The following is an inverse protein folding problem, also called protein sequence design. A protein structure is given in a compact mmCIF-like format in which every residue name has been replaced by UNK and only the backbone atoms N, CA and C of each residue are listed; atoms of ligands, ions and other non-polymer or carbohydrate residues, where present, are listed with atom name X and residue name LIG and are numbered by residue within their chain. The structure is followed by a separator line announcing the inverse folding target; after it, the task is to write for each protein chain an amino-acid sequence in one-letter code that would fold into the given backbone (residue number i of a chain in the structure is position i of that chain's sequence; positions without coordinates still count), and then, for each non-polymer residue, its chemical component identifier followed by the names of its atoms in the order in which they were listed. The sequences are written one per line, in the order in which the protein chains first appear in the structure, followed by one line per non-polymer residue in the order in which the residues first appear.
data_IF_870437078964
#
_entry.id   IF_870437078964
#
_cell.length_a   1.000
_cell.length_b   1.000
_cell.length_c   1.000
_cell.angle_alpha   90.00
_cell.angle_beta   90.00
_cell.angle_gamma   90.00
#
_symmetry.space_group_name_H-M   'P 1'
#
loop_
_entity.id
_entity.type
_entity.pdbx_description
1 polymer ?
#
# COMPACT_ATOMS: atom_id res chain seq x y z
N UNK A 1 -22.09 8.70 -37.96
CA UNK A 1 -20.81 8.34 -37.11
C UNK A 1 -21.55 6.90 -36.23
N UNK A 2 -22.55 6.81 -35.43
CA UNK A 2 -22.77 6.05 -34.80
C UNK A 2 -22.59 4.62 -35.54
N UNK A 3 -23.23 4.27 -36.91
CA UNK A 3 -23.35 3.31 -37.85
C UNK A 3 -21.72 3.26 -37.97
N UNK A 4 -20.56 3.80 -38.42
CA UNK A 4 -19.48 3.80 -38.84
C UNK A 4 -18.80 3.09 -37.14
N UNK A 5 -19.25 3.57 -36.20
CA UNK A 5 -18.31 3.13 -35.12
C UNK A 5 -18.95 1.75 -34.82
N UNK A 6 -20.50 1.43 -35.25
CA UNK A 6 -20.31 0.13 -34.58
C UNK A 6 -20.25 -1.05 -35.73
N UNK A 7 -19.69 -0.64 -36.97
CA UNK A 7 -19.13 -1.28 -37.73
C UNK A 7 -17.43 -1.47 -37.65
N UNK A 8 -16.82 -0.42 -36.93
CA UNK A 8 -15.49 -0.53 -36.73
C UNK A 8 -15.47 -1.57 -35.11
N UNK A 9 -16.84 -1.27 -34.60
CA UNK A 9 -16.43 -2.38 -33.22
C UNK A 9 -16.88 -3.54 -33.58
N UNK A 10 -17.75 -4.01 -34.66
CA UNK A 10 -18.33 -5.48 -35.42
C UNK A 10 -16.58 -6.12 -35.57
N UNK A 11 -16.31 -5.14 -36.85
CA UNK A 11 -14.74 -5.65 -37.05
C UNK A 11 -14.09 -6.20 -35.66
N UNK A 12 -13.34 -5.20 -34.37
CA UNK A 12 -12.83 -5.31 -33.59
C UNK A 12 -12.99 -6.44 -33.03
N UNK A 13 -14.60 -6.87 -32.66
CA UNK A 13 -14.91 -8.21 -31.67
C UNK A 13 -14.44 -9.49 -33.29
N UNK A 14 -14.47 -9.26 -34.38
CA UNK A 14 -13.82 -10.49 -34.97
C UNK A 14 -12.46 -10.36 -35.01
N UNK A 15 -11.68 -9.97 -34.34
CA UNK A 15 -10.39 -9.84 -34.48
C UNK A 15 -9.60 -10.74 -33.66
N UNK A 16 -9.25 -11.98 -34.21
CA UNK A 16 -8.60 -13.01 -33.51
C UNK A 16 -7.54 -12.77 -32.19
N UNK A 17 -7.06 -11.73 -32.02
CA UNK A 17 -6.01 -10.95 -31.14
C UNK A 17 -6.84 -10.41 -30.03
N UNK A 18 -8.33 -10.28 -30.08
CA UNK A 18 -9.10 -9.12 -29.35
C UNK A 18 -10.34 -10.36 -29.22
N UNK A 19 -9.95 -11.06 -28.07
CA UNK A 19 -10.76 -12.48 -27.01
C UNK A 19 -11.97 -11.61 -26.58
N UNK A 20 -13.03 -12.68 -26.57
CA UNK A 20 -14.68 -11.59 -26.51
C UNK A 20 -14.36 -10.82 -25.09
N UNK A 21 -13.68 -11.65 -24.20
CA UNK A 21 -13.76 -11.28 -22.71
C UNK A 21 -13.12 -9.83 -22.70
N UNK A 22 -12.07 -9.44 -23.57
CA UNK A 22 -11.35 -8.55 -23.52
C UNK A 22 -12.31 -7.40 -24.67
N UNK A 23 -12.99 -7.86 -25.35
CA UNK A 23 -13.75 -6.96 -26.53
C UNK A 23 -15.11 -6.44 -25.10
N UNK A 24 -15.46 -7.53 -24.71
CA UNK A 24 -16.43 -6.66 -23.94
C UNK A 24 -15.77 -5.71 -22.76
N UNK A 25 -14.93 -5.80 -21.99
CA UNK A 25 -14.13 -5.13 -21.22
C UNK A 25 -14.26 -3.78 -21.72
N UNK A 26 -13.46 -3.63 -23.31
CA UNK A 26 -12.67 -2.26 -23.27
C UNK A 26 -13.54 -1.56 -24.25
N UNK A 27 -14.38 -1.98 -25.11
CA UNK A 27 -14.99 -2.00 -26.15
C UNK A 27 -16.12 -1.08 -26.19
N UNK A 28 -16.94 -2.19 -25.69
CA UNK A 28 -18.25 -2.43 -25.20
C UNK A 28 -19.30 -1.15 -25.09
N UNK A 29 -18.56 -0.53 -24.35
CA UNK A 29 -18.81 1.31 -24.02
C UNK A 29 -18.63 2.18 -24.44
N UNK A 30 -17.78 1.98 -25.84
CA UNK A 30 -16.83 3.16 -26.60
C UNK A 30 -17.84 3.64 -27.34
N UNK A 31 -17.87 5.00 -27.30
CA UNK A 31 -18.20 6.01 -28.69
C UNK A 31 -17.28 6.77 -29.53
N UNK A 32 -17.73 6.71 -30.78
CA UNK A 32 -17.16 7.65 -31.71
C UNK A 32 -17.50 9.35 -31.18
N UNK A 33 -17.52 9.91 -30.64
CA UNK A 33 -17.39 11.40 -30.51
C UNK A 33 -17.32 12.29 -31.96
N UNK A 34 -16.26 12.53 -32.46
CA UNK A 34 -16.04 13.16 -33.65
C UNK A 34 -15.33 12.94 -34.48
N UNK A 35 -14.96 12.84 -36.06
CA UNK A 35 -14.25 12.41 -37.04
C UNK A 35 -14.58 14.05 -38.17
N UNK A 36 -13.48 14.47 -37.86
CA UNK A 36 -13.30 16.05 -38.91
C UNK A 36 -11.77 15.95 -39.56
N UNK A 37 -11.40 16.24 -40.59
CA UNK A 37 -10.13 16.43 -41.30
C UNK A 37 -9.14 15.72 -40.44
N UNK A 38 -9.05 14.41 -41.08
CA UNK A 38 -7.85 13.15 -40.23
C UNK A 38 -7.88 13.49 -38.75
N UNK A 39 -8.84 13.50 -38.07
CA UNK A 39 -8.97 13.35 -36.26
C UNK A 39 -10.16 12.79 -35.86
N UNK A 40 -9.83 11.88 -35.55
CA UNK A 40 -10.97 10.63 -34.87
C UNK A 40 -11.01 10.52 -33.13
N UNK A 41 -11.75 11.10 -32.75
CA UNK A 41 -12.28 11.23 -31.08
C UNK A 41 -12.70 10.20 -30.73
N UNK A 42 -12.83 9.12 -29.78
CA UNK A 42 -13.18 8.28 -29.77
C UNK A 42 -13.45 8.06 -27.56
N UNK A 43 -14.75 8.14 -27.10
CA UNK A 43 -14.80 8.60 -25.91
C UNK A 43 -14.83 6.78 -25.56
N UNK A 44 -14.67 6.60 -24.00
CA UNK A 44 -15.00 5.64 -23.57
C UNK A 44 -15.17 6.01 -22.15
N UNK A 45 -15.92 4.95 -21.16
CA UNK A 45 -16.17 5.38 -19.32
C UNK A 45 -14.94 5.62 -18.76
N UNK A 46 -13.68 5.35 -18.44
CA UNK A 46 -12.99 6.16 -17.53
C UNK A 46 -11.77 6.19 -18.12
N UNK A 47 -10.51 7.19 -18.04
CA UNK A 47 -9.28 7.24 -17.96
C UNK A 47 -8.81 5.93 -17.85
N UNK A 48 -8.64 5.00 -17.35
CA UNK A 48 -8.42 3.32 -17.23
C UNK A 48 -8.74 2.87 -19.30
N UNK A 49 -9.65 3.06 -19.11
CA UNK A 49 -10.14 2.45 -20.53
C UNK A 49 -9.47 3.11 -21.72
N UNK A 50 -9.79 4.08 -21.80
CA UNK A 50 -9.16 5.47 -23.06
C UNK A 50 -7.53 4.84 -22.57
N UNK A 51 -6.86 4.91 -22.09
CA UNK A 51 -5.36 4.41 -21.62
C UNK A 51 -5.07 3.26 -22.13
N UNK A 52 -5.31 2.22 -21.58
CA UNK A 52 -5.53 0.57 -22.28
C UNK A 52 -5.48 0.50 -23.39
N UNK A 53 -7.12 1.07 -24.41
CA UNK A 53 -7.10 1.20 -25.46
C UNK A 53 -6.28 1.81 -26.65
N UNK A 54 -5.39 3.14 -26.33
CA UNK A 54 -4.45 3.53 -26.81
C UNK A 54 -3.35 2.77 -26.57
N UNK A 55 -2.95 2.13 -25.38
CA UNK A 55 -1.95 1.71 -25.41
C UNK A 55 -1.75 -0.09 -26.35
N UNK A 56 -2.67 -0.35 -26.45
CA UNK A 56 -2.69 -2.04 -26.75
C UNK A 56 -3.15 -2.03 -28.21
N UNK A 57 -4.57 -1.56 -28.53
CA UNK A 57 -5.33 -1.70 -29.60
C UNK A 57 -5.17 -0.76 -30.70
N UNK A 58 -4.58 0.26 -30.12
CA UNK A 58 -4.36 1.73 -31.14
C UNK A 58 -3.68 1.09 -32.89
N UNK A 59 -3.50 0.21 -33.17
CA UNK A 59 -3.57 -0.26 -34.25
C UNK A 59 -4.57 -1.02 -34.98
N UNK A 60 -4.71 -1.20 -34.30
CA UNK A 60 -6.20 -2.22 -34.62
C UNK A 60 -7.58 -1.34 -34.72
N UNK A 61 -7.70 -0.41 -33.83
CA UNK A 61 -8.52 0.80 -34.69
C UNK A 61 -8.22 1.36 -35.85
N UNK A 62 -6.82 1.53 -35.66
CA UNK A 62 -6.39 2.62 -37.29
C UNK A 62 -6.75 1.53 -38.66
N UNK A 63 -6.73 0.13 -38.55
CA UNK A 63 -7.13 -0.58 -39.46
C UNK A 63 -8.21 -0.69 -39.66
N UNK A 64 -9.26 -0.91 -38.47
CA UNK A 64 -10.78 -0.98 -38.83
C UNK A 64 -11.08 0.38 -39.08
N UNK A 65 -10.75 1.43 -38.82
CA UNK A 65 -10.99 2.80 -39.77
C UNK A 65 -10.77 2.72 -41.53
N UNK A 66 -9.48 1.83 -41.69
CA UNK A 66 -9.05 2.01 -42.99
C UNK A 66 -10.17 1.18 -43.86
N UNK A 67 -10.33 0.04 -42.69
CA UNK A 67 -11.37 -0.98 -44.12
C UNK A 67 -12.74 -0.18 -43.81
N UNK A 68 -12.83 0.53 -43.09
CA UNK A 68 -14.07 0.85 -43.50
C UNK A 68 -14.45 2.40 -44.18
N UNK A 69 -13.38 2.77 -44.99
CA UNK A 69 -12.95 3.84 -45.85
C UNK A 69 -12.90 5.00 -44.90
N UNK A 70 -12.39 5.30 -43.93
CA UNK A 70 -11.90 6.49 -43.41
C UNK A 70 -10.38 6.01 -42.89
N UNK A 71 -9.64 6.88 -43.19
CA UNK A 71 -7.88 7.22 -42.32
C UNK A 71 -7.48 8.53 -41.42
N UNK A 72 -8.07 8.74 -40.39
CA UNK A 72 -7.68 9.45 -39.64
C UNK A 72 -5.96 8.90 -39.23
N UNK A 73 -5.24 10.17 -39.39
CA UNK A 73 -3.95 10.77 -39.05
C UNK A 73 -3.67 10.25 -37.35
N UNK A 74 -4.50 10.98 -36.94
CA UNK A 74 -5.03 11.10 -35.49
C UNK A 74 -5.89 10.30 -34.45
N UNK A 75 -5.65 9.55 -33.76
CA UNK A 75 -6.89 9.18 -32.60
C UNK A 75 -6.51 9.33 -31.60
N UNK A 76 -7.62 10.37 -30.64
CA UNK A 76 -7.24 10.46 -29.66
C UNK A 76 -8.53 10.33 -28.79
N UNK A 77 -8.68 10.31 -27.35
CA UNK A 77 -9.30 9.59 -26.54
C UNK A 77 -10.04 10.49 -25.59
N UNK A 78 -11.33 10.79 -25.22
CA UNK A 78 -11.55 11.49 -24.13
C UNK A 78 -12.58 10.34 -23.17
N UNK A 79 -13.02 11.23 -21.91
CA UNK A 79 -13.62 10.45 -20.86
C UNK A 79 -14.94 10.93 -20.88
N UNK A 80 -16.17 10.00 -20.95
CA UNK A 80 -17.51 10.18 -21.51
C UNK A 80 -18.12 10.30 -20.30
N UNK A 81 -17.87 11.55 -18.98
CA UNK A 81 -19.02 11.52 -18.00
C UNK A 81 -20.95 11.39 -18.15
N UNK A 82 -20.99 9.84 -17.62
CA UNK A 82 -22.29 9.51 -17.93
C UNK A 82 -23.40 10.90 -17.24
N UNK A 83 -23.16 11.93 -17.46
CA UNK A 83 -24.11 12.98 -16.63
C UNK A 83 -25.04 13.48 -18.04
N UNK A 84 -26.15 13.41 -17.93
CA UNK A 84 -27.30 13.32 -18.61
C UNK A 84 -27.37 15.09 -19.41
N UNK A 85 -27.26 14.39 -21.03
CA UNK A 85 -27.36 15.70 -21.29
C UNK A 85 -28.64 16.41 -21.58
N UNK A 86 -28.68 18.17 -20.96
CA UNK A 86 -29.16 19.58 -21.17
C UNK A 86 -28.86 19.89 -22.48
N UNK A 87 -29.65 20.17 -23.55
CA UNK A 87 -29.83 21.37 -24.22
C UNK A 87 -29.92 22.43 -24.18
N UNK A 88 -29.45 23.49 -25.25
CA UNK A 88 -29.49 24.71 -25.76
C UNK A 88 -28.17 25.38 -25.23
N UNK A 89 -27.46 26.10 -26.42
CA UNK A 89 -28.13 26.78 -27.71
C UNK A 89 -26.93 27.17 -28.58
N UNK A 90 -26.91 27.66 -29.38
CA UNK A 90 -25.72 28.30 -30.63
C UNK A 90 -25.58 29.27 -30.28
N UNK A 91 -24.99 29.81 -30.04
CA UNK A 91 -24.23 31.06 -30.43
C UNK A 91 -22.73 31.52 -31.03
N UNK A 92 -22.37 31.63 -32.02
CA UNK A 92 -20.93 31.75 -32.67
C UNK A 92 -20.56 32.86 -32.16
N UNK A 93 -19.02 33.25 -31.68
CA UNK A 93 -18.01 34.26 -31.52
C UNK A 93 -17.19 34.45 -32.40
N UNK A 94 -17.58 35.09 -33.34
CA UNK A 94 -16.40 35.61 -34.35
C UNK A 94 -14.65 35.59 -33.80
N UNK A 95 -14.03 35.17 -34.50
CA UNK A 95 -12.58 35.82 -34.23
C UNK A 95 -12.28 37.26 -34.01
N UNK A 96 -11.70 37.61 -32.86
CA UNK A 96 -10.73 39.28 -32.76
C UNK A 96 -9.64 38.40 -31.80
N UNK A 97 -8.28 38.61 -32.90
CA UNK A 97 -7.26 38.43 -32.28
C UNK A 97 -6.76 39.51 -31.16
N UNK A 98 -6.30 39.23 -30.20
CA UNK A 98 -6.36 40.33 -29.61
C UNK A 98 -4.83 39.86 -28.53
N UNK A 99 -3.73 40.15 -28.60
CA UNK A 99 -2.85 39.85 -27.76
C UNK A 99 -2.95 39.31 -26.48
N UNK A 100 -2.19 38.81 -25.84
CA UNK A 100 -1.94 38.52 -24.25
C UNK A 100 -1.80 39.69 -23.48
N UNK A 101 -2.74 39.92 -22.60
CA UNK A 101 -2.57 41.08 -21.55
C UNK A 101 -1.39 40.65 -20.80
N UNK A 102 -0.59 41.37 -19.71
CA UNK A 102 0.62 40.93 -19.17
C UNK A 102 -0.45 40.29 -17.68
N UNK A 103 -1.55 40.31 -17.88
CA UNK A 103 -2.88 39.54 -16.59
C UNK A 103 -2.46 38.16 -16.64
N UNK A 104 -2.66 37.77 -18.18
CA UNK A 104 -2.41 36.44 -18.91
C UNK A 104 -0.90 35.91 -18.94
N UNK A 105 -0.47 36.41 -18.92
CA UNK A 105 1.33 36.30 -18.32
C UNK A 105 1.40 35.79 -16.70
N UNK A 106 0.84 36.60 -16.22
CA UNK A 106 0.68 36.16 -14.58
C UNK A 106 -0.09 35.01 -13.97
N UNK A 107 -1.14 35.02 -14.77
CA UNK A 107 -1.89 33.60 -14.59
C UNK A 107 -1.14 31.92 -15.60
N UNK A 108 -0.49 32.65 -16.43
CA UNK A 108 0.11 31.33 -16.88
C UNK A 108 1.30 31.02 -16.03
N UNK A 109 2.04 31.64 -14.81
CA UNK A 109 2.94 31.36 -14.15
C UNK A 109 2.03 30.31 -12.66
N UNK A 110 0.54 30.18 -12.71
CA UNK A 110 0.62 30.28 -10.92
C UNK A 110 -0.09 28.19 -11.56
N UNK A 111 -0.45 27.86 -13.40
CA UNK A 111 -0.27 26.66 -13.22
C UNK A 111 1.11 26.04 -13.18
N UNK A 112 1.18 25.70 -11.97
CA UNK A 112 2.15 24.34 -11.54
C UNK A 112 1.17 22.66 -12.46
N UNK A 113 2.40 22.46 -13.08
CA UNK A 113 1.83 21.45 -13.40
C UNK A 113 1.47 19.97 -12.95
N UNK A 114 0.34 20.11 -12.43
CA UNK A 114 -0.86 19.47 -12.02
C UNK A 114 -0.04 17.63 -11.97
N UNK A 115 1.00 17.28 -11.37
CA UNK A 115 1.22 15.77 -11.03
C UNK A 115 -0.32 15.41 -10.58
N UNK A 116 0.03 13.60 -10.88
CA UNK A 116 -1.32 13.20 -10.37
C UNK A 116 -1.01 13.29 -8.83
N UNK A 117 -2.08 13.30 -7.68
CA UNK A 117 -1.34 13.42 -6.45
C UNK A 117 -1.10 11.77 -5.53
N UNK A 118 -1.85 11.08 -6.53
CA UNK A 118 -1.56 9.52 -6.38
C UNK A 118 -2.23 9.02 -5.12
N UNK A 119 -3.10 10.23 -4.77
CA UNK A 119 -4.22 9.81 -3.58
C UNK A 119 -5.38 8.67 -4.01
N UNK A 120 -5.68 7.79 -3.48
CA UNK A 120 -6.75 7.04 -3.43
C UNK A 120 -8.32 7.74 -2.82
N UNK A 121 -8.43 8.17 -3.57
CA UNK A 121 -10.31 8.64 -2.46
C UNK A 121 -10.90 8.25 -1.82
N UNK A 122 -11.09 6.93 -1.84
CA UNK A 122 -11.50 5.94 -0.84
C UNK A 122 -10.95 6.56 1.01
N UNK A 123 -10.11 6.68 1.03
CA UNK A 123 -9.19 6.59 2.09
C UNK A 123 -9.66 8.15 2.74
N UNK A 124 -10.82 8.30 3.71
CA UNK A 124 -11.27 9.57 4.18
C UNK A 124 -10.91 9.75 5.28
N UNK A 125 -11.56 10.60 6.19
CA UNK A 125 -11.25 10.84 7.89
C UNK A 125 -13.16 10.17 7.83
N UNK A 126 -13.83 10.34 7.01
CA UNK A 126 -15.06 9.80 7.28
C UNK A 126 -15.57 8.19 7.50
N UNK A 127 -14.21 7.34 6.80
CA UNK A 127 -14.42 6.19 6.74
C UNK A 127 -13.32 5.73 7.70
N UNK A 128 -12.47 6.39 8.64
CA UNK A 128 -11.51 6.15 9.35
C UNK A 128 -12.35 5.72 10.95
N UNK A 129 -12.28 4.68 11.31
CA UNK A 129 -12.75 4.21 12.61
C UNK A 129 -11.73 4.67 14.08
N UNK A 130 -12.10 5.28 14.42
CA UNK A 130 -11.30 5.90 15.64
C UNK A 130 -11.47 4.94 17.27
N UNK A 131 -10.31 5.16 17.72
CA UNK A 131 -10.85 4.38 18.92
C UNK A 131 -9.42 5.12 20.15
N UNK A 132 -9.41 4.31 21.37
CA UNK A 132 -8.30 4.66 21.93
C UNK A 132 -6.81 4.32 21.68
N UNK A 133 -6.43 3.25 20.81
CA UNK A 133 -5.42 3.07 19.86
C UNK A 133 -4.83 3.73 18.86
N UNK A 134 -5.52 4.80 18.42
CA UNK A 134 -5.62 5.54 17.23
C UNK A 134 -6.00 6.94 17.23
N UNK A 135 -6.37 7.47 18.16
CA UNK A 135 -7.41 8.70 18.35
C UNK A 135 -6.12 9.95 18.45
N UNK A 136 -4.52 9.76 19.07
CA UNK A 136 -3.46 10.57 18.66
C UNK A 136 -3.49 11.10 17.26
N UNK A 137 -3.02 9.59 16.92
CA UNK A 137 -2.83 9.72 15.11
C UNK A 137 -4.19 10.78 14.42
N UNK A 138 -5.46 10.24 14.58
CA UNK A 138 -6.43 11.04 14.26
C UNK A 138 -6.59 12.33 14.22
N UNK A 139 -6.46 12.89 15.75
CA UNK A 139 -6.31 14.35 16.14
C UNK A 139 -5.11 14.93 15.74
N UNK A 140 -3.91 14.26 15.05
CA UNK A 140 -2.97 14.83 14.54
C UNK A 140 -3.13 14.95 12.85
N UNK A 141 -3.69 13.80 13.01
CA UNK A 141 -4.33 14.15 11.19
C UNK A 141 -4.71 15.44 10.74
N UNK A 142 -6.19 15.28 11.93
CA UNK A 142 -6.97 16.81 11.48
C UNK A 142 -6.57 18.20 12.09
N UNK A 143 -5.34 18.00 12.29
CA UNK A 143 -4.59 19.51 12.33
C UNK A 143 -3.68 19.30 11.13
N UNK A 144 -3.28 18.50 10.70
CA UNK A 144 -2.27 18.46 9.69
C UNK A 144 -2.96 18.80 8.42
N UNK A 145 -4.42 18.46 8.57
CA UNK A 145 -4.81 18.74 7.37
C UNK A 145 -5.80 20.14 7.39
N UNK A 146 -5.80 20.80 8.26
CA UNK A 146 -7.11 22.38 8.78
C UNK A 146 -5.17 23.25 8.47
N UNK A 147 -4.20 22.76 9.30
CA UNK A 147 -3.33 23.50 8.74
C UNK A 147 -2.05 23.00 7.90
N UNK A 148 -1.59 22.88 7.23
CA UNK A 148 -0.78 22.27 7.04
C UNK A 148 0.89 23.16 6.77
N UNK A 149 1.63 22.49 6.83
CA UNK A 149 3.11 22.97 6.91
C UNK A 149 3.52 23.81 8.55
N UNK A 150 2.76 23.68 9.41
CA UNK A 150 2.86 24.34 10.49
C UNK A 150 3.00 23.44 11.68
N UNK A 151 2.10 23.62 12.96
CA UNK A 151 2.48 22.94 13.98
C UNK A 151 3.45 21.24 14.21
N UNK A 152 2.88 20.61 13.16
CA UNK A 152 3.18 18.86 13.17
C UNK A 152 4.04 18.89 11.64
N UNK A 153 5.49 19.34 11.63
CA UNK A 153 5.98 19.48 10.45
C UNK A 153 7.61 18.60 10.60
N UNK A 154 7.81 17.72 9.99
CA UNK A 154 6.85 16.41 9.76
C UNK A 154 6.00 15.90 10.62
N UNK A 155 4.76 15.27 10.23
CA UNK A 155 4.23 14.08 10.63
C UNK A 155 4.80 12.88 10.69
N UNK A 156 4.83 11.84 11.18
CA UNK A 156 5.61 10.59 11.29
C UNK A 156 4.51 9.32 11.95
N UNK A 157 3.91 8.86 10.92
CA UNK A 157 3.30 7.97 11.50
C UNK A 157 4.18 6.19 11.73
N UNK A 158 4.23 5.83 12.71
CA UNK A 158 4.48 4.14 13.25
C UNK A 158 3.68 3.07 14.01
N UNK A 159 4.12 2.28 13.61
CA UNK A 159 3.36 0.69 14.11
C UNK A 159 3.57 -0.37 13.20
N UNK A 160 3.17 -1.42 13.56
CA UNK A 160 2.93 -2.43 12.91
C UNK A 160 2.07 -2.53 11.70
N UNK A 161 1.92 -3.38 10.60
CA UNK A 161 1.85 -3.13 8.99
C UNK A 161 0.06 -4.01 9.34
N UNK A 162 -0.68 -2.77 8.53
CA UNK A 162 -1.96 -2.85 8.36
C UNK A 162 -3.03 -2.02 9.88
N UNK A 163 -2.50 -1.19 10.47
CA UNK A 163 -2.89 -0.52 11.77
C UNK A 163 -3.66 0.86 11.25
N UNK A 164 -3.91 1.19 9.83
CA UNK A 164 -4.53 2.43 9.50
C UNK A 164 -3.42 3.84 8.88
N UNK A 165 -2.11 3.21 8.92
CA UNK A 165 -1.05 4.03 8.61
C UNK A 165 -1.48 5.10 7.12
N UNK A 166 -1.22 4.16 6.35
CA UNK A 166 -1.73 4.62 4.91
C UNK A 166 -3.03 5.06 4.62
N UNK A 167 -4.13 4.64 5.43
CA UNK A 167 -5.61 5.67 5.39
C UNK A 167 -5.42 6.64 5.85
N UNK A 168 -4.57 6.96 7.39
CA UNK A 168 -4.75 8.47 7.81
C UNK A 168 -4.00 9.54 6.82
N UNK A 169 -2.77 8.62 6.33
CA UNK A 169 -1.78 9.83 5.57
C UNK A 169 -2.53 10.17 4.11
N UNK A 170 -3.70 9.38 3.71
CA UNK A 170 -4.06 9.71 2.53
C UNK A 170 -5.18 10.51 2.54
N UNK A 171 -6.08 10.52 3.58
CA UNK A 171 -6.88 11.02 3.92
C UNK A 171 -6.62 12.40 4.42
N UNK A 172 -5.65 12.80 5.04
CA UNK A 172 -4.82 13.93 5.09
C UNK A 172 -4.76 14.89 3.87
N UNK A 173 -4.46 13.75 2.79
CA UNK A 173 -3.99 14.32 1.46
C UNK A 173 -5.37 14.89 0.87
N UNK A 174 -6.78 14.12 1.07
CA UNK A 174 -7.64 14.19 0.50
C UNK A 174 -8.61 15.24 0.98
N UNK A 175 -8.42 15.19 2.51
CA UNK A 175 -8.81 16.00 3.12
C UNK A 175 -8.18 17.63 3.01
N UNK A 176 -6.59 17.92 2.63
CA UNK A 176 -6.13 18.80 1.62
C UNK A 176 -6.69 19.27 0.22
N UNK A 177 -6.51 18.24 -0.34
CA UNK A 177 -7.27 18.60 -1.55
C UNK A 177 -8.77 19.50 -1.76
N UNK A 178 -9.24 18.93 -1.47
CA UNK A 178 -11.30 19.30 -0.56
C UNK A 178 -10.85 20.52 -0.01
N UNK A 179 -9.89 20.75 1.04
CA UNK A 179 -10.19 22.12 1.50
C UNK A 179 -8.95 23.30 1.61
N UNK A 180 -8.20 23.23 0.53
CA UNK A 180 -6.93 23.78 0.03
C UNK A 180 -6.97 23.64 -1.46
N UNK A 181 -7.69 23.51 -1.87
CA UNK A 181 -7.46 23.27 -3.78
C UNK A 181 -6.29 24.15 -4.33
N UNK A 182 -5.92 24.98 -4.11
CA UNK A 182 -4.39 25.79 -4.55
C UNK A 182 -3.17 24.79 -4.47
N UNK A 183 -3.14 24.19 -3.10
CA UNK A 183 -1.99 23.44 -2.30
C UNK A 183 -1.66 22.27 -3.35
N UNK A 184 -0.54 21.88 -3.99
CA UNK A 184 0.06 20.65 -4.20
C UNK A 184 0.17 19.83 -3.89
N UNK A 185 -0.62 18.29 -3.85
CA UNK A 185 -0.32 17.13 -2.60
C UNK A 185 0.35 16.27 -3.76
N UNK A 186 1.21 15.77 -3.06
CA UNK A 186 2.12 14.25 -3.76
C UNK A 186 2.00 12.99 -2.87
N UNK A 187 1.56 12.20 -2.99
CA UNK A 187 1.38 10.82 -2.17
C UNK A 187 2.28 9.73 -3.34
N UNK A 188 3.37 9.18 -2.08
CA UNK A 188 4.38 8.20 -3.08
C UNK A 188 4.98 7.46 -1.88
N UNK A 189 5.04 6.29 -2.60
CA UNK A 189 6.10 5.54 -1.83
C UNK A 189 7.30 5.85 -1.58
N UNK A 190 8.17 5.60 -0.40
CA UNK A 190 9.64 5.37 -0.73
C UNK A 190 10.38 4.87 -1.89
N UNK A 191 10.21 3.76 -2.17
CA UNK A 191 10.34 2.74 -3.04
C UNK A 191 10.11 3.06 -4.38
N UNK A 192 9.14 4.19 -5.15
CA UNK A 192 8.74 4.98 -6.29
C UNK A 192 9.65 6.00 -5.93
N UNK A 193 9.78 6.61 -5.01
CA UNK A 193 11.13 7.78 -5.02
C UNK A 193 12.69 6.83 -5.11
N UNK A 194 12.66 6.10 -5.01
CA UNK A 194 13.72 5.71 -5.10
C UNK A 194 14.07 5.08 -6.42
N UNK A 195 13.16 4.39 -7.05
CA UNK A 195 13.36 4.12 -8.60
C UNK A 195 13.22 5.22 -9.50
N UNK A 196 12.40 6.26 -9.34
CA UNK A 196 12.13 7.49 -9.70
C UNK A 196 14.18 8.49 -9.73
N UNK A 197 14.48 7.56 -8.53
CA UNK A 197 15.60 8.18 -8.58
C UNK A 197 16.59 8.07 -9.07
N UNK A 198 16.87 6.76 -8.92
CA UNK A 198 17.92 5.70 -10.22
C UNK A 198 17.30 6.02 -11.46
N UNK A 199 16.34 5.63 -11.89
CA UNK A 199 15.72 6.23 -13.57
C UNK A 199 16.50 8.02 -13.98
N UNK A 200 16.02 8.67 -12.97
CA UNK A 200 16.85 9.96 -13.26
C UNK A 200 18.77 9.84 -13.17
N UNK A 201 19.41 9.22 -12.53
CA UNK A 201 20.47 9.22 -12.62
C UNK A 201 20.92 8.31 -13.66
N UNK A 202 20.30 7.29 -14.00
CA UNK A 202 20.83 6.66 -15.40
C UNK A 202 20.29 6.93 -16.78
N UNK A 203 19.03 8.00 -16.73
CA UNK A 203 18.48 8.71 -18.11
C UNK A 203 19.02 10.11 -18.32
N UNK A 204 19.57 10.25 -16.91
CA UNK A 204 19.86 12.21 -16.99
C UNK A 204 18.54 13.02 -17.59
N UNK A 205 17.24 12.55 -17.07
CA UNK A 205 15.78 13.00 -17.19
C UNK A 205 15.59 13.98 -16.48
N UNK A 206 15.47 15.31 -17.02
CA UNK A 206 14.95 16.29 -15.99
C UNK A 206 13.68 16.28 -15.40
N UNK A 207 13.54 16.89 -14.29
CA UNK A 207 12.45 16.86 -13.41
C UNK A 207 11.91 16.06 -12.22
N UNK A 208 12.96 15.22 -12.07
CA UNK A 208 13.29 14.64 -10.63
C UNK A 208 12.78 15.80 -9.68
N UNK A 209 13.81 16.83 -9.43
CA UNK A 209 13.54 17.56 -8.44
C UNK A 209 12.11 18.65 -8.38
N UNK A 210 11.75 18.99 -9.42
CA UNK A 210 10.42 19.77 -9.43
C UNK A 210 9.38 18.93 -9.36
N UNK A 211 9.46 17.16 -9.31
CA UNK A 211 8.04 16.37 -9.38
C UNK A 211 8.24 15.93 -7.36
N UNK A 212 9.11 16.45 -6.76
CA UNK A 212 9.36 16.00 -5.67
C UNK A 212 9.43 17.49 -4.49
N UNK A 213 9.95 18.48 -4.95
CA UNK A 213 10.04 19.37 -4.32
C UNK A 213 9.72 20.69 -4.62
N UNK A 214 8.81 20.71 -5.89
CA UNK A 214 7.75 21.86 -6.11
C UNK A 214 5.99 21.23 -5.37
N UNK A 215 6.14 20.95 -4.51
CA UNK A 215 4.85 20.11 -4.01
C UNK A 215 4.87 21.07 -2.69
N UNK A 216 3.53 21.21 -2.46
CA UNK A 216 2.97 22.12 -1.11
C UNK A 216 2.80 21.16 -0.15
N UNK A 217 2.54 19.60 0.01
CA UNK A 217 2.37 18.65 1.05
C UNK A 217 3.15 17.48 0.06
N UNK A 218 3.91 16.76 0.86
CA UNK A 218 4.51 15.42 0.71
C UNK A 218 4.58 14.59 1.74
N UNK A 219 3.76 13.35 1.04
CA UNK A 219 3.06 12.40 1.62
C UNK A 219 4.15 11.36 1.23
N UNK A 220 4.86 10.49 1.71
CA UNK A 220 5.75 9.22 2.00
C UNK A 220 5.35 8.05 2.44
N UNK A 221 5.05 7.37 2.17
CA UNK A 221 4.69 5.47 2.67
C UNK A 221 6.11 4.84 3.00
N UNK A 222 5.92 3.66 3.80
CA UNK A 222 6.60 2.73 3.88
C UNK A 222 8.47 3.49 4.24
N UNK A 223 8.77 4.59 4.72
CA UNK A 223 9.85 4.88 4.92
C UNK A 223 11.13 3.86 5.12
N UNK A 224 10.40 2.82 5.80
CA UNK A 224 11.20 1.86 6.09
C UNK A 224 12.39 0.87 5.30
N UNK A 225 12.13 1.34 3.86
CA UNK A 225 12.23 0.68 2.60
C UNK A 225 13.84 1.45 2.18
N UNK A 226 13.87 2.74 2.81
CA UNK A 226 14.99 3.41 2.49
C UNK A 226 16.69 3.13 2.85
N UNK A 227 16.06 2.14 4.22
CA UNK A 227 17.37 1.15 4.62
C UNK A 227 18.50 0.72 3.77
N UNK A 228 19.56 0.62 3.82
CA UNK A 228 20.60 -0.13 2.86
C UNK A 228 20.90 1.07 1.54
N UNK A 229 20.40 1.82 1.32
CA UNK A 229 20.18 2.55 0.08
C UNK A 229 20.91 3.98 0.14
N UNK A 230 22.37 4.33 0.79
CA UNK A 230 22.86 5.73 0.89
C UNK A 230 22.53 6.87 0.23
N UNK A 231 22.94 6.35 -1.15
CA UNK A 231 22.47 7.64 -2.15
C UNK A 231 20.76 8.46 -2.07
N UNK A 232 20.20 6.74 -1.82
CA UNK A 232 18.86 7.34 -1.57
C UNK A 232 18.49 8.32 -0.58
N UNK A 233 19.36 7.98 0.21
CA UNK A 233 18.65 8.59 1.79
C UNK A 233 19.10 9.93 1.61
N UNK A 234 20.41 10.23 0.91
CA UNK A 234 21.18 11.63 0.54
C UNK A 234 19.96 12.72 -0.15
N UNK A 235 19.71 11.85 -1.14
CA UNK A 235 19.06 12.55 -1.91
C UNK A 235 17.19 12.91 -1.11
N UNK A 236 17.21 11.87 -0.22
CA UNK A 236 16.04 12.14 0.42
C UNK A 236 15.87 13.05 1.67
N UNK A 237 17.28 13.13 1.70
CA UNK A 237 17.59 14.43 2.99
C UNK A 237 17.82 15.38 2.38
N UNK A 238 17.80 15.97 0.93
CA UNK A 238 18.21 17.41 0.33
C UNK A 238 16.58 17.47 0.33
N UNK A 239 15.83 16.32 -0.23
CA UNK A 239 14.45 16.44 -1.20
C UNK A 239 13.86 17.31 0.74
N UNK A 240 13.61 16.13 1.73
CA UNK A 240 13.14 16.99 3.00
C UNK A 240 13.30 18.42 3.15
N UNK A 241 14.74 18.64 3.26
CA UNK A 241 15.35 20.05 3.67
C UNK A 241 14.82 21.28 3.19
N UNK A 242 14.76 21.17 1.27
CA UNK A 242 14.13 22.01 0.47
C UNK A 242 12.79 22.31 1.31
N UNK A 243 11.96 21.70 1.47
CA UNK A 243 10.87 21.25 2.07
C UNK A 243 10.22 22.05 3.04
N UNK A 244 10.91 21.14 4.06
CA UNK A 244 10.25 21.68 5.16
C UNK A 244 11.28 23.38 5.65
N UNK A 245 12.70 23.72 4.83
CA UNK A 245 12.42 25.03 4.96
C UNK A 245 11.63 26.12 4.46
N UNK A 246 10.83 25.88 3.52
CA UNK A 246 9.80 26.08 2.46
C UNK A 246 8.51 26.12 3.37
N UNK A 247 8.36 25.66 4.26
CA UNK A 247 7.19 24.72 5.56
C UNK A 247 6.07 24.61 4.97
N UNK A 248 6.70 23.40 3.70
CA UNK A 248 5.51 22.66 3.45
C UNK A 248 5.43 21.34 3.53
N UNK A 249 4.34 20.99 3.85
CA UNK A 249 3.87 19.64 4.70
C UNK A 249 4.70 18.58 4.25
N UNK A 250 5.24 18.04 5.21
CA UNK A 250 5.98 16.63 5.03
C UNK A 250 5.01 15.47 6.19
N UNK A 251 5.03 14.07 5.55
CA UNK A 251 4.33 13.54 6.53
C UNK A 251 4.50 12.05 6.13
N UNK A 252 5.49 11.19 6.92
CA UNK A 252 5.65 10.09 6.65
C UNK A 252 4.93 8.89 7.15
N UNK A 253 5.33 7.46 7.15
CA UNK A 253 4.70 6.62 7.69
C UNK A 253 6.30 5.55 7.48
N UNK A 254 6.06 4.62 9.01
CA UNK A 254 7.31 3.63 8.84
C UNK A 254 6.24 2.10 9.80
N UNK A 255 6.79 0.79 9.62
CA UNK A 255 6.67 -0.27 10.31
C UNK A 255 7.54 -0.27 11.69
N UNK A 256 8.02 1.43 12.05
CA UNK A 256 8.77 1.30 13.14
C UNK A 256 8.96 2.95 13.57
N UNK A 257 9.46 2.95 14.56
CA UNK A 257 10.07 4.21 15.16
C UNK A 257 11.19 4.58 14.47
N UNK A 258 11.53 5.72 14.12
CA UNK A 258 12.75 6.14 13.37
C UNK A 258 14.33 6.19 13.92
N UNK A 259 14.56 5.75 15.43
CA UNK A 259 15.40 4.96 15.88
C UNK A 259 16.00 3.49 15.66
N UNK A 260 14.87 2.93 15.16
CA UNK A 260 14.51 1.45 15.14
C UNK A 260 14.88 1.29 13.77
N UNK A 261 15.08 2.14 12.49
CA UNK A 261 15.13 2.32 11.33
C UNK A 261 16.68 1.68 11.10
N UNK A 262 17.08 0.44 10.42
CA UNK A 262 18.52 -0.50 10.33
C UNK A 262 19.02 0.97 9.44
N UNK A 263 20.54 0.88 9.77
CA UNK A 263 21.08 1.76 8.84
C UNK A 263 20.66 3.43 8.13
N UNK A 264 19.50 3.86 9.34
CA UNK A 264 19.12 4.84 8.50
C UNK A 264 20.27 6.18 9.19
N UNK A 265 20.53 6.75 8.54
CA UNK A 265 21.65 7.99 8.77
C UNK A 265 21.16 8.94 10.24
N UNK A 266 22.06 9.54 11.00
CA UNK A 266 21.57 10.07 12.35
C UNK A 266 20.66 11.19 11.33
N UNK A 267 21.45 11.64 10.81
CA UNK A 267 20.75 13.23 10.20
C UNK A 267 19.30 13.14 9.81
N UNK A 268 18.55 11.73 9.31
CA UNK A 268 17.57 11.80 8.68
C UNK A 268 16.24 11.26 9.96
N UNK A 269 17.37 10.44 11.18
CA UNK A 269 16.85 10.09 12.45
C UNK A 269 16.41 11.35 12.94
N UNK A 270 17.25 12.60 12.86
CA UNK A 270 16.81 13.86 13.78
C UNK A 270 16.11 14.53 13.09
N UNK A 271 15.71 14.52 12.13
CA UNK A 271 14.49 15.09 11.07
C UNK A 271 13.06 14.44 11.27
N UNK A 272 13.50 13.80 11.08
CA UNK A 272 12.11 12.12 11.52
C UNK A 272 11.49 13.15 12.99
N UNK A 273 12.53 12.67 13.88
CA UNK A 273 11.81 13.39 15.41
C UNK A 273 11.83 14.53 15.46
N UNK A 274 12.19 15.56 14.59
CA UNK A 274 12.31 17.01 14.49
C UNK A 274 10.82 17.25 15.26
N UNK A 275 9.64 16.67 14.47
CA UNK A 275 7.97 17.30 14.55
C UNK A 275 7.36 15.97 15.25
N UNK A 276 6.11 16.09 14.59
CA UNK A 276 5.42 15.06 15.54
C UNK A 276 5.51 13.44 15.29
N UNK A 277 5.86 12.60 16.22
CA UNK A 277 5.86 10.83 16.01
C UNK A 277 4.57 10.77 16.60
N UNK A 278 4.26 9.86 16.00
CA UNK A 278 2.81 8.89 16.41
C UNK A 278 3.08 7.26 16.39
N UNK A 279 2.66 6.81 17.30
CA UNK A 279 2.45 5.48 17.27
C UNK A 279 1.09 5.09 17.43
N UNK A 280 0.94 4.59 16.49
CA UNK A 280 -0.47 3.59 15.88
C UNK A 280 -0.64 2.32 16.40
N UNK A 281 -1.52 1.76 17.65
CA UNK A 281 -1.94 0.69 18.35
C UNK A 281 -2.47 -0.32 17.77
N UNK A 282 -2.47 -1.35 18.10
CA UNK A 282 -3.67 -2.54 17.98
C UNK A 282 -4.76 -2.15 18.45
N UNK A 283 -5.90 -1.98 17.92
CA UNK A 283 -7.38 -1.68 17.88
C UNK A 283 -7.77 -2.29 19.51
N UNK A 284 -8.69 -1.85 20.21
CA UNK A 284 -8.97 -2.54 21.48
C UNK A 284 -10.46 -3.08 20.63
N UNK A 285 -11.73 -4.22 21.42
CA UNK A 285 -12.61 -5.45 21.03
C UNK A 285 -13.51 -4.43 20.22
N UNK A 286 -13.58 -2.96 20.61
CA UNK A 286 -14.84 -2.30 20.43
C UNK A 286 -14.33 -2.06 18.94
N UNK A 287 -13.04 -1.64 19.28
CA UNK A 287 -13.10 -0.27 17.93
C UNK A 287 -12.52 -1.65 16.93
N UNK A 288 -12.40 -2.72 17.05
CA UNK A 288 -12.53 -4.21 15.89
C UNK A 288 -14.30 -4.33 15.64
N UNK A 289 -14.65 -4.38 16.67
CA UNK A 289 -16.18 -4.36 16.06
C UNK A 289 -16.87 -3.25 15.46
N UNK A 290 -16.38 -2.39 15.91
CA UNK A 290 -17.10 -1.06 14.76
C UNK A 290 -16.33 -0.93 13.50
N UNK A 291 -14.55 -1.29 13.32
CA UNK A 291 -14.51 -1.38 12.07
C UNK A 291 -14.72 -2.81 11.38
N UNK A 292 -15.13 -4.34 11.99
CA UNK A 292 -16.23 -5.20 11.11
C UNK A 292 -17.59 -4.50 10.79
N UNK A 293 -18.50 -3.93 11.42
CA UNK A 293 -19.48 -2.80 11.14
C UNK A 293 -19.47 -2.54 9.83
N UNK A 294 -18.71 -1.14 10.18
CA UNK A 294 -18.31 -0.31 9.05
C UNK A 294 -17.80 -0.86 7.89
N UNK A 295 -16.75 -2.05 8.06
CA UNK A 295 -16.76 -2.49 6.28
C UNK A 295 -17.56 -3.03 5.91
N UNK A 296 -18.94 -4.09 6.55
CA UNK A 296 -19.82 -4.59 5.94
C UNK A 296 -20.53 -3.43 5.69
N UNK A 297 -20.78 -2.30 6.36
CA UNK A 297 -22.11 -1.31 6.21
C UNK A 297 -21.60 -0.67 4.84
N UNK A 298 -20.28 -0.73 4.17
CA UNK A 298 -19.93 -0.06 3.02
C UNK A 298 -20.35 -0.57 1.79
N UNK A 299 -20.24 -2.04 1.82
CA UNK A 299 -20.90 -3.20 1.10
C UNK A 299 -22.46 -3.57 1.19
N UNK A 300 -22.86 -2.08 1.66
CA UNK A 300 -24.38 -2.69 2.12
C UNK A 300 -24.93 -3.59 2.73
N UNK A 301 -24.16 -3.91 3.75
CA UNK A 301 -24.80 -5.07 4.27
C UNK A 301 -24.51 -5.31 5.56
N UNK A 302 -25.81 -5.27 6.64
CA UNK A 302 -26.00 -5.81 8.24
C UNK A 302 -25.70 -6.63 8.74
N UNK A 303 -24.60 -7.12 9.14
CA UNK A 303 -24.20 -8.10 10.33
C UNK A 303 -25.41 -8.17 11.29
N UNK A 304 -25.18 -9.67 12.16
CA UNK A 304 -26.36 -9.73 13.15
C UNK A 304 -24.36 -9.69 14.48
N UNK A 305 -24.95 -8.77 15.14
CA UNK A 305 -23.95 -8.58 16.06
C UNK A 305 -23.15 -9.66 16.79
N UNK A 306 -23.93 -11.05 16.80
CA UNK A 306 -22.99 -11.94 16.82
C UNK A 306 -22.12 -12.49 16.02
N UNK A 307 -22.19 -11.97 15.01
CA UNK A 307 -20.95 -12.31 13.63
C UNK A 307 -20.54 -11.12 13.52
N UNK A 308 -20.48 -10.10 14.53
CA UNK A 308 -19.54 -9.00 14.17
C UNK A 308 -18.83 -9.22 15.09
N UNK A 309 -18.76 -9.33 16.94
CA UNK A 309 -18.58 -10.06 17.66
C UNK A 309 -17.37 -11.08 17.65
N UNK A 310 -18.27 -12.01 17.18
CA UNK A 310 -17.02 -13.21 16.42
C UNK A 310 -15.81 -13.05 15.94
N UNK A 311 -16.52 -12.09 14.74
CA UNK A 311 -15.00 -11.90 14.00
C UNK A 311 -13.87 -10.85 14.86
N UNK A 312 -14.26 -9.77 15.51
CA UNK A 312 -13.56 -9.22 16.57
C UNK A 312 -13.09 -9.70 17.53
N UNK A 313 -13.48 -11.04 17.83
CA UNK A 313 -12.89 -11.78 19.12
C UNK A 313 -11.63 -12.52 18.21
N UNK A 314 -11.43 -12.95 17.40
CA UNK A 314 -10.60 -13.62 16.23
C UNK A 314 -9.53 -13.04 15.61
N UNK A 315 -9.72 -12.22 15.57
CA UNK A 315 -9.19 -11.43 14.45
C UNK A 315 -8.85 -10.18 14.87
N UNK A 316 -7.10 -10.55 15.81
CA UNK A 316 -6.68 -9.63 17.28
C UNK A 316 -5.56 -9.19 16.49
N UNK A 317 -4.65 -9.47 15.35
CA UNK A 317 -3.42 -8.83 15.02
C UNK A 317 -3.28 -7.77 14.17
N UNK A 318 -4.07 -7.49 12.78
CA UNK A 318 -4.36 -6.64 12.06
C UNK A 318 -5.49 -6.06 11.45
N UNK A 319 -5.79 -4.78 11.44
CA UNK A 319 -6.81 -4.22 10.74
C UNK A 319 -6.99 -5.01 9.20
N UNK A 320 -6.36 -5.17 8.37
CA UNK A 320 -6.24 -6.10 7.19
C UNK A 320 -6.37 -7.48 7.25
N UNK A 321 -6.59 -8.12 8.21
CA UNK A 321 -6.94 -9.51 8.20
C UNK A 321 -8.57 -9.28 8.84
N UNK A 322 -8.91 -8.59 9.06
CA UNK A 322 -10.66 -7.89 9.91
C UNK A 322 -11.13 -8.08 8.52
N UNK A 323 -10.54 -7.18 8.30
CA UNK A 323 -11.30 -6.53 6.68
C UNK A 323 -11.26 -7.63 5.68
N UNK A 324 -10.13 -8.20 5.31
CA UNK A 324 -10.09 -9.56 4.37
C UNK A 324 -11.09 -10.52 4.85
N UNK A 325 -11.60 -11.33 6.30
CA UNK A 325 -12.51 -11.64 6.60
C UNK A 325 -13.64 -11.22 6.75
N UNK A 326 -14.43 -9.93 7.24
CA UNK A 326 -15.32 -9.37 6.21
C UNK A 326 -15.87 -9.40 5.27
N UNK A 327 -14.87 -9.25 4.32
CA UNK A 327 -14.86 -9.01 2.50
C UNK A 327 -15.26 -10.83 2.24
N UNK A 328 -14.35 -11.68 2.33
CA UNK A 328 -14.92 -13.00 2.32
C UNK A 328 -16.15 -13.75 2.74
N UNK A 329 -16.65 -13.11 3.80
CA UNK A 329 -18.12 -13.98 4.98
C UNK A 329 -18.85 -12.78 3.65
N UNK A 330 -18.72 -12.32 3.09
CA UNK A 330 -20.01 -11.30 2.61
C UNK A 330 -20.09 -11.91 1.06
N UNK A 331 -18.55 -12.56 0.45
CA UNK A 331 -18.54 -12.96 -0.77
C UNK A 331 -19.12 -14.45 -0.56
N UNK A 332 -18.86 -15.19 0.60
CA UNK A 332 -19.71 -16.53 0.35
C UNK A 332 -21.13 -16.22 0.24
N UNK A 333 -21.71 -15.45 1.31
CA UNK A 333 -23.06 -15.35 1.53
C UNK A 333 -23.56 -14.82 0.38
N UNK A 334 -23.26 -14.01 -0.32
CA UNK A 334 -23.20 -13.69 -1.79
C UNK A 334 -23.24 -14.96 -3.09
N UNK A 335 -22.52 -15.57 -3.11
CA UNK A 335 -22.11 -16.52 -3.70
C UNK A 335 -23.35 -18.03 -3.44
N UNK A 336 -23.90 -18.08 -1.92
CA UNK A 336 -24.62 -18.96 -1.25
C UNK A 336 -26.13 -18.55 -1.82
N UNK A 337 -26.47 -17.32 -2.02
CA UNK A 337 -27.50 -16.32 -1.81
C UNK A 337 -28.48 -16.59 -0.58
N UNK A 338 -27.51 -16.40 0.76
CA UNK A 338 -28.06 -16.22 2.20
C UNK A 338 -27.14 -14.96 2.67
N UNK A 339 -28.00 -14.46 4.10
CA UNK A 339 -27.19 -13.83 4.93
C UNK A 339 -26.17 -14.21 5.50
N UNK A 340 -24.67 -13.59 5.70
CA UNK A 340 -23.96 -13.40 6.08
C UNK A 340 -24.23 -14.16 7.98
N UNK A 341 -23.91 -14.99 8.17
CA UNK A 341 -24.44 -15.74 9.61
C UNK A 341 -23.33 -16.23 10.37
N UNK A 342 -23.60 -16.74 11.81
CA UNK A 342 -22.15 -17.30 12.21
C UNK A 342 -21.69 -18.56 11.98
N UNK A 343 -22.00 -19.29 11.59
CA UNK A 343 -21.79 -20.65 10.75
C UNK A 343 -20.88 -20.24 9.53
N UNK A 344 -21.01 -19.41 8.86
CA UNK A 344 -20.41 -18.81 7.84
C UNK A 344 -19.55 -17.81 8.14
N UNK A 345 -19.27 -17.27 9.24
CA UNK A 345 -18.07 -16.77 9.71
C UNK A 345 -16.97 -17.54 10.43
N UNK A 346 -17.66 -18.52 11.42
CA UNK A 346 -16.34 -19.97 11.63
C UNK A 346 -16.58 -21.27 10.77
N UNK A 347 -16.70 -21.39 9.42
CA UNK A 347 -16.36 -21.57 8.59
C UNK A 347 -15.01 -21.23 7.72
N UNK A 348 -15.36 -19.59 7.99
CA UNK A 348 -14.09 -19.01 7.71
C UNK A 348 -12.65 -19.07 8.35
N UNK A 349 -13.11 -18.77 9.79
CA UNK A 349 -11.79 -18.99 10.41
C UNK A 349 -11.09 -20.66 10.39
N UNK A 350 -12.42 -21.51 10.14
CA UNK A 350 -11.52 -22.82 9.75
C UNK A 350 -10.98 -22.74 8.70
N UNK A 351 -10.76 -22.44 7.74
CA UNK A 351 -10.05 -22.12 6.50
C UNK A 351 -8.93 -20.75 6.01
N UNK A 352 -9.27 -19.85 7.38
CA UNK A 352 -8.50 -18.37 7.27
C UNK A 352 -7.80 -19.06 8.97
N UNK A 353 -7.47 -19.65 9.56
CA UNK A 353 -6.73 -20.15 9.92
C UNK A 353 -5.96 -20.84 9.12
N UNK A 354 -4.45 -20.80 8.94
CA UNK A 354 -3.48 -21.64 7.78
C UNK A 354 -4.08 -23.14 8.63
N UNK A 355 -4.56 -24.07 7.52
CA UNK A 355 -3.61 -24.77 8.31
C UNK A 355 -2.54 -24.89 8.58
N UNK A 356 -2.50 -24.78 10.19
CA UNK A 356 -1.31 -24.72 10.53
C UNK A 356 -0.48 -25.65 10.16
N UNK A 357 0.68 -25.66 9.21
CA UNK A 357 1.39 -26.91 8.66
C UNK A 357 2.05 -27.77 10.34
N UNK A 358 1.29 -28.42 11.11
CA UNK A 358 1.47 -29.00 12.11
C UNK A 358 2.20 -27.54 13.00
N UNK A 359 1.21 -27.22 14.00
CA UNK A 359 1.46 -26.71 14.97
C UNK A 359 2.53 -26.32 15.67
N UNK A 360 3.53 -25.22 15.15
CA UNK A 360 4.86 -25.06 15.63
C UNK A 360 5.13 -24.92 16.72
N UNK A 361 5.60 -25.82 17.33
CA UNK A 361 5.58 -25.72 19.09
C UNK A 361 7.43 -26.34 19.28
N UNK A 362 7.51 -26.10 20.72
CA UNK A 362 8.78 -26.56 21.09
C UNK A 362 9.17 -27.87 20.54
N UNK A 363 8.62 -29.08 20.60
CA UNK A 363 8.95 -29.91 20.19
C UNK A 363 9.21 -30.26 18.94
N UNK A 364 8.63 -29.71 18.06
CA UNK A 364 9.01 -29.52 16.24
C UNK A 364 10.37 -28.73 16.47
N UNK A 365 10.27 -27.90 16.70
CA UNK A 365 11.72 -27.16 16.72
C UNK A 365 12.94 -27.68 16.88
N UNK A 366 12.75 -28.62 18.20
CA UNK A 366 14.10 -29.56 18.92
C UNK A 366 14.08 -30.73 17.96
N UNK A 367 12.80 -31.45 17.35
CA UNK A 367 12.96 -32.37 16.88
C UNK A 367 13.95 -31.83 15.11
N UNK A 368 13.42 -30.67 14.17
CA UNK A 368 14.13 -30.52 13.00
C UNK A 368 15.03 -29.61 13.47
N UNK A 369 15.65 -28.84 14.28
CA UNK A 369 16.58 -28.37 15.13
C UNK A 369 17.57 -29.61 15.22
N UNK A 370 17.47 -30.82 15.70
CA UNK A 370 18.27 -32.17 16.15
C UNK A 370 18.22 -32.45 14.85
N UNK A 371 17.50 -32.81 13.97
CA UNK A 371 17.79 -33.72 12.77
C UNK A 371 18.40 -32.81 11.77
N UNK A 372 18.24 -31.54 12.12
CA UNK A 372 18.92 -30.41 10.94
C UNK A 372 20.70 -30.77 11.51
N UNK A 373 21.31 -30.76 12.65
CA UNK A 373 22.43 -30.41 13.48
C UNK A 373 23.60 -31.91 13.56
N UNK A 374 22.78 -33.07 13.26
CA UNK A 374 22.91 -34.45 13.39
C UNK A 374 23.37 -34.70 14.72
N UNK A 375 22.34 -33.94 15.38
CA UNK A 375 22.44 -34.66 17.23
C UNK A 375 21.04 -35.35 17.87
N UNK A 376 21.04 -36.08 18.57
CA UNK A 376 19.87 -36.67 18.93
C UNK A 376 19.03 -35.38 19.90
N UNK A 377 17.22 -35.69 20.45
CA UNK A 377 16.95 -35.03 20.75
C UNK A 377 17.00 -34.82 22.83
N UNK A 378 17.13 -36.43 22.85
CA UNK A 378 18.05 -36.01 24.54
C UNK A 378 18.97 -35.12 24.76
N UNK A 379 19.93 -35.42 23.84
CA UNK A 379 20.96 -34.76 23.99
C UNK A 379 21.00 -33.38 23.80
N UNK A 380 19.66 -32.99 22.52
CA UNK A 380 19.95 -31.23 23.53
C UNK A 380 19.36 -30.91 24.54
N UNK A 381 18.33 -31.95 24.98
CA UNK A 381 17.63 -31.35 26.16
C UNK A 381 18.27 -31.98 27.33
N UNK A 382 19.59 -32.49 26.97
CA UNK A 382 20.06 -33.18 28.25
C UNK A 382 21.22 -32.17 29.16
N UNK A 383 22.11 -32.43 29.86
CA UNK A 383 23.38 -31.43 30.48
C UNK A 383 24.20 -31.62 29.78
N UNK A 384 24.45 -31.72 28.72
CA UNK A 384 25.61 -31.77 28.19
C UNK A 384 26.37 -30.54 27.68
N UNK A 385 27.56 -30.28 27.59
CA UNK A 385 28.48 -29.59 27.97
C UNK A 385 29.72 -29.53 26.07
N UNK A 386 29.17 -30.34 25.42
CA UNK A 386 30.27 -30.85 24.18
C UNK A 386 29.07 -29.62 23.19
N UNK A 387 30.18 -29.26 22.56
CA UNK A 387 30.43 -28.04 21.52
C UNK A 387 28.88 -28.40 20.55
N UNK A 388 29.27 -29.04 20.37
CA UNK A 388 27.87 -29.31 18.68
C UNK A 388 26.65 -29.60 19.67
N UNK A 389 26.03 -30.14 20.49
CA UNK A 389 25.15 -29.92 21.39
C UNK A 389 25.02 -28.74 22.18
N UNK A 390 25.29 -28.32 22.80
CA UNK A 390 25.53 -26.56 22.85
C UNK A 390 24.99 -26.24 21.74
N UNK A 391 25.51 -25.99 21.01
CA UNK A 391 25.22 -25.28 19.80
C UNK A 391 23.89 -25.60 19.18
N UNK A 392 22.98 -26.68 19.24
CA UNK A 392 22.33 -26.95 18.74
C UNK A 392 21.09 -26.63 19.75
N UNK A 393 21.32 -26.32 21.13
CA UNK A 393 20.15 -26.59 22.02
C UNK A 393 20.33 -24.70 21.91
N UNK A 394 21.46 -23.65 21.81
CA UNK A 394 21.25 -22.67 21.14
C UNK A 394 20.73 -21.72 20.27
N UNK A 395 20.65 -22.89 19.27
CA UNK A 395 19.60 -22.52 18.07
C UNK A 395 18.31 -22.54 18.19
N UNK A 396 17.85 -23.71 18.63
CA UNK A 396 16.48 -23.96 19.05
C UNK A 396 16.33 -23.40 20.01
N UNK A 397 16.70 -22.97 21.27
CA UNK A 397 16.26 -22.06 22.00
C UNK A 397 16.12 -20.44 21.60
N UNK A 398 17.08 -20.11 20.46
CA UNK A 398 16.85 -18.85 19.41
C UNK A 398 15.61 -19.17 18.60
N UNK A 399 15.24 -20.18 17.96
CA UNK A 399 13.86 -20.37 17.64
C UNK A 399 12.86 -20.31 18.35
N UNK A 400 12.94 -21.07 19.38
CA UNK A 400 11.49 -20.68 20.56
C UNK A 400 11.50 -18.99 20.91
N UNK A 401 12.47 -18.19 20.83
CA UNK A 401 12.20 -17.13 21.25
C UNK A 401 11.52 -16.16 19.89
N UNK A 402 12.23 -16.57 19.09
CA UNK A 402 11.88 -15.53 17.84
C UNK A 402 10.72 -16.11 16.74
N UNK A 403 10.46 -17.24 16.99
CA UNK A 403 9.13 -18.06 16.25
C UNK A 403 8.59 -18.37 17.14
N UNK A 404 8.68 -18.70 17.89
CA UNK A 404 7.33 -19.15 19.08
C UNK A 404 6.98 -18.01 19.95
N UNK A 405 7.87 -17.38 19.86
CA UNK A 405 7.86 -15.49 21.09
C UNK A 405 7.39 -16.34 22.44
N UNK A 406 8.29 -17.01 22.97
CA UNK A 406 8.59 -17.73 24.16
C UNK A 406 9.12 -16.82 25.33
N UNK A 407 9.07 -16.40 26.31
CA UNK A 407 9.91 -16.01 27.59
C UNK A 407 10.66 -16.74 27.68
N UNK A 408 12.02 -16.22 28.13
CA UNK A 408 12.86 -16.51 28.54
C UNK A 408 12.66 -18.16 29.85
N UNK A 409 11.71 -17.23 30.56
CA UNK A 409 11.51 -18.77 31.05
C UNK A 409 10.80 -19.38 31.01
N UNK A 410 9.88 -19.24 30.00
CA UNK A 410 9.29 -20.51 29.59
C UNK A 410 10.19 -21.25 28.82
N UNK A 411 11.24 -20.68 28.02
CA UNK A 411 12.14 -21.57 27.48
C UNK A 411 12.61 -22.33 28.59
N UNK A 412 13.32 -21.91 29.55
CA UNK A 412 14.08 -22.68 30.58
C UNK A 412 13.75 -23.70 31.29
N UNK A 413 12.29 -23.67 31.27
CA UNK A 413 11.25 -24.91 31.63
C UNK A 413 11.09 -26.19 30.43
N UNK A 414 11.36 -25.73 29.21
CA UNK A 414 11.45 -26.77 28.10
C UNK A 414 13.00 -27.37 28.23
N UNK A 415 13.85 -26.56 28.39
CA UNK A 415 15.32 -27.42 28.44
C UNK A 415 15.75 -27.70 30.02
N UNK A 416 15.10 -27.30 30.88
CA UNK A 416 15.50 -27.45 32.60
C UNK A 416 17.03 -26.71 32.56
N UNK A 417 16.59 -25.51 32.71
CA UNK A 417 17.89 -24.76 32.28
C UNK A 417 17.25 -23.37 33.09
N UNK A 418 18.08 -22.58 34.02
CA UNK A 418 18.21 -21.41 34.44
C UNK A 418 17.81 -20.42 32.61
N UNK A 419 16.81 -19.74 33.35
CA UNK A 419 16.83 -18.47 32.24
C UNK A 419 18.25 -17.65 31.73
N UNK A 420 18.97 -17.26 32.75
CA UNK A 420 20.24 -16.24 32.22
C UNK A 420 20.86 -17.32 31.38
N UNK A 421 21.10 -18.59 31.53
CA UNK A 421 21.96 -19.61 30.70
C UNK A 421 20.91 -19.62 29.18
N UNK A 422 19.94 -19.76 29.11
CA UNK A 422 19.04 -19.33 27.81
C UNK A 422 19.20 -17.66 26.92
N UNK A 423 19.32 -16.87 27.82
CA UNK A 423 19.59 -15.69 27.47
C UNK A 423 20.68 -15.23 26.79
N UNK A 424 22.12 -16.02 27.37
CA UNK A 424 23.23 -16.09 27.05
C UNK A 424 23.65 -16.84 25.78
N UNK A 425 22.94 -18.01 25.68
CA UNK A 425 23.06 -18.87 24.51
C UNK A 425 22.45 -18.10 23.27
N UNK A 426 20.98 -17.35 23.60
CA UNK A 426 20.21 -16.80 22.47
C UNK A 426 21.03 -15.59 21.87
N UNK A 427 21.41 -14.88 22.78
CA UNK A 427 22.46 -13.53 22.34
C UNK A 427 23.49 -13.92 21.82
N UNK A 428 23.88 -15.10 22.28
CA UNK A 428 25.37 -15.41 21.46
C UNK A 428 24.82 -15.93 20.06
N UNK A 429 23.76 -17.05 19.57
CA UNK A 429 23.40 -16.99 18.31
C UNK A 429 22.99 -15.44 17.43
N UNK A 430 21.97 -14.83 17.78
CA UNK A 430 21.88 -13.52 17.54
C UNK A 430 23.26 -12.36 17.39
N UNK A 431 24.14 -12.65 17.97
CA UNK A 431 25.69 -11.59 17.46
C UNK A 431 26.29 -12.62 16.24
N UNK A 432 26.13 -14.00 16.72
CA UNK A 432 26.63 -14.80 15.36
C UNK A 432 26.02 -14.74 14.44
N UNK A 433 24.68 -14.37 14.35
CA UNK A 433 24.03 -13.76 12.67
C UNK A 433 24.40 -13.01 12.19
N UNK A 434 24.84 -12.11 12.91
CA UNK A 434 25.47 -10.47 12.08
C UNK A 434 26.76 -10.80 11.90
N UNK A 435 27.41 -11.30 12.65
CA UNK A 435 28.89 -11.78 12.22
C UNK A 435 29.69 -12.94 10.85
N UNK A 436 28.32 -13.96 11.31
CA UNK A 436 28.99 -15.10 10.92
C UNK A 436 27.80 -15.30 9.34
N UNK A 437 28.66 -15.42 7.88
CA UNK A 437 27.49 -15.96 7.44
C UNK A 437 27.35 -17.24 7.13
N UNK A 438 27.82 -18.28 7.92
CA UNK A 438 27.19 -19.74 7.99
C UNK A 438 26.50 -20.12 8.90
N UNK A 439 26.25 -19.32 10.21
CA UNK A 439 25.41 -19.00 11.25
C UNK A 439 23.79 -18.73 10.74
N UNK A 440 23.86 -17.54 9.89
CA UNK A 440 23.22 -17.26 8.95
C UNK A 440 21.98 -17.99 8.26
N UNK A 441 23.02 -18.38 7.46
CA UNK A 441 22.66 -19.42 6.13
C UNK A 441 21.97 -21.11 7.11
N UNK A 442 22.51 -21.18 8.07
CA UNK A 442 22.40 -22.72 8.99
C UNK A 442 20.76 -22.05 9.75
N UNK A 443 20.63 -20.53 10.19
CA UNK A 443 19.07 -20.30 10.81
C UNK A 443 18.17 -20.21 9.84
N UNK A 444 18.62 -19.69 8.91
CA UNK A 444 17.21 -19.42 7.74
C UNK A 444 16.98 -20.91 6.79
N UNK A 445 17.84 -21.54 7.06
CA UNK A 445 17.57 -23.01 6.06
C UNK A 445 16.87 -23.96 7.23
N UNK A 446 17.09 -23.91 8.68
CA UNK A 446 16.39 -24.12 9.29
C UNK A 446 14.82 -23.84 9.62
N UNK A 447 14.74 -22.25 9.85
CA UNK A 447 13.26 -21.56 9.84
C UNK A 447 12.38 -22.34 8.77
N UNK A 448 13.00 -22.59 7.33
CA UNK A 448 12.05 -23.17 5.88
C UNK A 448 11.51 -24.27 6.97
N UNK A 449 13.02 -25.12 6.91
CA UNK A 449 12.61 -27.00 7.58
C UNK A 449 11.32 -26.61 8.72
N UNK A 450 11.13 -25.68 9.53
CA UNK A 450 10.62 -26.07 10.51
C UNK A 450 8.87 -25.34 9.97
N UNK A 451 8.83 -24.58 8.91
CA UNK A 451 8.06 -24.10 7.85
C UNK A 451 7.25 -25.01 7.27
N UNK A 452 7.63 -26.04 7.00
CA UNK A 452 7.73 -27.17 5.75
C UNK A 452 7.00 -27.93 7.68
#
# INVERSE_FOLDING_TARGET
MNELWKNILAELEMDPRIQGANFKTWFADTQLLSLENDHAVIGAKNSFITNTIKKKYLEHIKKAFRNNGKNPEIISFEVISTKKRKKQTEEIPTHSSKKPSVEDLIKKKTEKAKHSSGLNKDFTFDNFIVGGSNDLAFFASQNVAKNPGTKYNPLYFYGESGLGKTHLMQAIGNEIEKTHPELTVLYITIENFYRDFLDNVRSKKQGYADKYRNVDVLIVDDIQFIYGKDKTQEEFFHTFNELHRANKQIILSSDRAPSSIPTLTDRLKSRFESGMTVDIQLPDFETRQSIVEARAEHDNVKLDPEVSEFIAENYRTNIREIIGAVTQLIAMAELRNIKPNLELAQGLIQNSRPTRPNHLNSKKIIDKTAKYLGVSKEDILSKSRQKDINHARQVACYLMKYELKMSFPQIGKEFSRDHSTIMNGVSKIEKGIKLDAEIRSEIESLRDLIYE
#
